data_IF_640305283171
#
_entry.id   IF_640305283171
#
_cell.length_a   1.000
_cell.length_b   1.000
_cell.length_c   1.000
_cell.angle_alpha   90.00
_cell.angle_beta   90.00
_cell.angle_gamma   90.00
#
_symmetry.space_group_name_H-M   'P 1'
#
loop_
_entity.id
_entity.type
_entity.pdbx_description
1 polymer ?
#
# COMPACT_ATOMS: atom_id res chain seq x y z
N UNK A 1 12.12 -50.83 22.95
CA UNK A 1 12.66 -49.91 21.61
C UNK A 1 11.80 -50.31 20.06
N UNK A 2 10.73 -50.97 20.11
CA UNK A 2 9.80 -50.92 19.36
C UNK A 2 8.93 -49.57 19.91
N UNK A 3 7.84 -49.33 20.79
CA UNK A 3 7.49 -48.87 20.91
C UNK A 3 7.74 -46.79 20.82
N UNK A 4 9.09 -46.62 20.66
CA UNK A 4 9.51 -45.48 20.33
C UNK A 4 9.75 -44.98 19.28
N UNK A 5 9.95 -46.05 18.31
CA UNK A 5 10.36 -45.69 16.94
C UNK A 5 8.64 -45.37 16.34
N UNK A 6 6.84 -45.88 17.09
CA UNK A 6 5.87 -46.10 16.29
C UNK A 6 5.38 -44.49 16.91
N UNK A 7 5.57 -44.09 18.06
CA UNK A 7 5.14 -42.87 18.86
C UNK A 7 6.27 -41.83 18.04
N UNK A 8 7.58 -41.62 17.93
CA UNK A 8 8.15 -40.86 16.85
C UNK A 8 7.16 -40.67 15.24
N UNK A 9 7.03 -41.94 14.71
CA UNK A 9 6.53 -41.75 13.29
C UNK A 9 4.83 -41.14 13.66
N UNK A 10 4.50 -41.72 14.80
CA UNK A 10 3.04 -40.92 14.97
C UNK A 10 3.12 -39.55 15.18
N UNK A 11 4.00 -38.69 15.89
CA UNK A 11 4.05 -37.36 15.78
C UNK A 11 4.46 -36.47 14.33
N UNK A 12 5.11 -37.18 13.33
CA UNK A 12 5.59 -36.56 12.57
C UNK A 12 4.38 -36.84 11.19
N UNK A 13 3.68 -38.02 11.61
CA UNK A 13 2.33 -37.66 10.67
C UNK A 13 1.50 -36.43 11.42
N UNK A 14 1.27 -36.32 12.32
CA UNK A 14 0.71 -34.99 13.09
C UNK A 14 1.08 -34.20 12.82
N UNK A 15 2.08 -33.54 12.40
CA UNK A 15 2.82 -32.14 12.07
C UNK A 15 2.97 -31.94 10.34
N UNK A 16 2.52 -32.91 9.62
CA UNK A 16 2.58 -32.63 8.17
C UNK A 16 2.02 -31.65 7.66
N UNK A 17 0.18 -31.64 8.31
CA UNK A 17 -0.55 -30.58 7.89
C UNK A 17 -0.06 -29.07 7.98
N UNK A 18 0.32 -29.00 8.52
CA UNK A 18 1.44 -27.33 9.36
C UNK A 18 2.43 -26.84 8.78
N UNK A 19 2.79 -27.72 7.48
CA UNK A 19 3.39 -27.15 6.20
C UNK A 19 2.48 -26.78 4.78
N UNK A 20 1.88 -27.35 4.73
CA UNK A 20 0.44 -27.39 3.71
C UNK A 20 -0.25 -26.36 3.89
N UNK A 21 0.06 -24.78 3.98
CA UNK A 21 -0.77 -23.17 3.83
C UNK A 21 -0.99 -23.09 2.28
N UNK A 22 -2.27 -24.58 1.87
CA UNK A 22 -3.38 -24.23 0.87
C UNK A 22 -3.96 -22.78 0.82
N UNK A 23 -4.40 -22.85 2.36
CA UNK A 23 -5.24 -21.99 3.07
C UNK A 23 -4.15 -20.42 2.43
N UNK A 24 -4.83 -19.78 1.43
CA UNK A 24 -4.60 -18.28 1.39
C UNK A 24 -5.09 -17.72 2.38
N UNK A 25 -4.33 -17.32 2.98
CA UNK A 25 -5.05 -16.75 4.42
C UNK A 25 -5.08 -15.19 3.92
N UNK A 26 -4.93 -14.46 2.20
CA UNK A 26 -4.64 -13.96 2.12
C UNK A 26 -6.37 -13.76 1.19
N UNK A 27 -7.36 -12.64 1.35
CA UNK A 27 -8.62 -12.50 0.65
C UNK A 27 -8.35 -12.59 -0.88
N UNK A 28 -8.79 -13.10 -1.84
CA UNK A 28 -9.00 -13.08 -2.90
C UNK A 28 -8.66 -11.97 -4.04
N UNK A 29 -7.50 -11.88 -4.55
CA UNK A 29 -7.83 -10.31 -5.17
C UNK A 29 -8.80 -10.16 -6.39
N UNK A 30 -9.73 -8.90 -6.06
CA UNK A 30 -11.04 -9.00 -7.03
C UNK A 30 -10.94 -8.48 -8.17
N UNK A 31 -11.02 -8.52 -9.57
CA UNK A 31 -11.24 -8.05 -10.45
C UNK A 31 -11.49 -6.68 -10.18
N UNK A 32 -12.11 -5.84 -9.40
CA UNK A 32 -12.13 -4.71 -9.25
C UNK A 32 -10.94 -4.11 -8.76
N UNK A 33 -10.14 -4.58 -7.71
CA UNK A 33 -8.86 -4.24 -7.22
C UNK A 33 -7.87 -4.27 -8.34
N UNK A 34 -7.48 -5.26 -9.44
CA UNK A 34 -6.64 -5.30 -10.29
C UNK A 34 -7.07 -4.48 -11.52
N UNK A 35 -8.21 -3.63 -11.60
CA UNK A 35 -8.79 -2.49 -12.42
C UNK A 35 -7.90 -1.53 -12.00
N UNK A 36 -8.42 -1.13 -10.63
CA UNK A 36 -8.10 0.15 -10.00
C UNK A 36 -6.48 -0.28 -9.96
N UNK A 37 -5.69 -1.33 -9.69
CA UNK A 37 -4.43 -0.98 -9.88
C UNK A 37 -3.82 -0.40 -11.03
N UNK A 38 -4.55 -1.05 -12.08
CA UNK A 38 -4.12 -0.62 -13.87
C UNK A 38 -4.26 0.37 -14.06
N UNK A 39 -5.31 1.32 -13.61
CA UNK A 39 -5.70 2.56 -13.57
C UNK A 39 -4.78 2.87 -12.97
N UNK A 40 -3.83 2.91 -11.80
CA UNK A 40 -2.54 4.01 -11.20
C UNK A 40 -1.67 3.60 -11.31
N UNK A 41 -1.35 2.57 -12.17
CA UNK A 41 0.19 2.84 -13.06
C UNK A 41 -0.58 3.32 -14.43
N UNK A 42 -1.19 3.50 -14.72
CA UNK A 42 -1.33 3.50 -16.72
C UNK A 42 -1.25 5.44 -15.95
N UNK A 43 -1.98 6.03 -14.93
CA UNK A 43 -2.21 7.60 -14.67
C UNK A 43 -0.41 7.83 -14.31
N UNK A 44 0.94 7.03 -14.27
CA UNK A 44 1.84 7.36 -14.41
C UNK A 44 2.57 6.77 -15.36
N UNK A 45 2.38 6.33 -16.38
CA UNK A 45 2.55 5.95 -17.84
C UNK A 45 2.55 4.47 -18.61
N UNK A 46 2.41 3.70 -17.11
CA UNK A 46 2.55 2.52 -17.59
C UNK A 46 1.43 2.03 -18.90
N UNK A 47 1.99 0.95 -19.38
CA UNK A 47 1.07 0.82 -20.57
C UNK A 47 0.66 -1.16 -20.43
N UNK A 48 -0.33 -1.28 -20.27
CA UNK A 48 -0.56 -2.82 -19.92
C UNK A 48 -1.18 -3.45 -21.41
N UNK A 49 -1.30 -2.84 -22.33
CA UNK A 49 -1.64 -3.23 -23.63
C UNK A 49 -0.38 -3.10 -24.61
N UNK A 50 0.66 -2.71 -24.42
CA UNK A 50 1.73 -3.12 -25.19
C UNK A 50 2.63 -4.32 -25.17
N UNK A 51 2.26 -4.81 -23.67
CA UNK A 51 2.75 -6.20 -23.84
C UNK A 51 3.93 -6.41 -23.19
N UNK A 52 4.03 -7.19 -21.99
CA UNK A 52 5.41 -7.46 -21.38
C UNK A 52 6.47 -7.83 -22.08
N UNK A 53 6.68 -8.32 -23.19
CA UNK A 53 6.87 -8.51 -24.27
C UNK A 53 8.98 -8.04 -24.45
N UNK A 54 9.30 -6.76 -23.85
CA UNK A 54 10.87 -6.60 -24.22
C UNK A 54 11.45 -5.94 -22.71
N UNK A 55 10.76 -6.06 -21.66
CA UNK A 55 11.29 -4.91 -20.68
C UNK A 55 10.80 -5.93 -19.17
N UNK A 56 10.12 -6.90 -19.00
CA UNK A 56 9.51 -7.11 -17.82
C UNK A 56 10.53 -8.09 -16.94
N UNK A 57 10.93 -7.57 -15.96
CA UNK A 57 10.22 -7.00 -14.66
C UNK A 57 10.35 -5.24 -14.59
N UNK A 58 11.28 -4.75 -15.43
CA UNK A 58 11.78 -3.68 -15.60
C UNK A 58 11.12 -2.65 -15.96
N UNK A 59 10.23 -2.42 -16.35
CA UNK A 59 8.82 -1.60 -16.78
C UNK A 59 7.78 -1.16 -15.91
N UNK A 60 7.41 -2.34 -15.51
CA UNK A 60 6.47 -2.52 -14.32
C UNK A 60 7.05 -1.86 -12.87
N UNK A 61 8.50 -2.50 -12.75
CA UNK A 61 9.21 -1.86 -11.19
C UNK A 61 9.34 -0.36 -11.58
N UNK A 62 9.66 -0.05 -12.85
CA UNK A 62 9.88 2.13 -12.83
C UNK A 62 8.65 2.53 -12.58
N UNK A 63 7.25 1.87 -13.18
CA UNK A 63 6.03 2.41 -13.12
C UNK A 63 5.51 2.43 -11.45
N UNK A 64 6.21 1.35 -10.51
CA UNK A 64 5.71 1.17 -9.41
C UNK A 64 6.06 2.07 -8.52
N UNK A 65 7.55 2.73 -8.84
CA UNK A 65 8.05 3.76 -8.37
C UNK A 65 7.78 5.23 -8.67
N UNK A 66 7.31 5.25 -9.60
CA UNK A 66 6.84 6.47 -10.17
C UNK A 66 5.59 6.71 -9.42
N UNK A 67 4.47 5.67 -9.26
CA UNK A 67 3.04 5.43 -8.66
C UNK A 67 3.18 5.83 -7.16
N UNK A 68 4.06 5.26 -6.65
CA UNK A 68 4.80 5.36 -5.23
C UNK A 68 5.20 7.03 -4.95
N UNK A 69 6.40 7.90 -5.97
CA UNK A 69 6.35 9.11 -5.61
C UNK A 69 5.31 10.03 -6.10
N UNK A 70 4.39 9.50 -6.65
CA UNK A 70 3.34 10.52 -7.19
C UNK A 70 2.06 10.20 -5.67
N UNK A 71 1.89 9.35 -5.13
CA UNK A 71 1.16 9.02 -3.63
C UNK A 71 1.81 9.68 -2.42
N UNK A 72 3.22 9.76 -2.48
CA UNK A 72 4.33 10.53 -1.50
C UNK A 72 3.62 11.93 -1.74
N UNK A 73 3.69 12.32 -2.91
CA UNK A 73 3.24 14.04 -3.15
C UNK A 73 2.05 14.31 -2.77
N UNK A 74 1.10 13.22 -3.61
CA UNK A 74 -0.43 13.90 -2.61
C UNK A 74 -0.84 14.00 -1.57
N UNK A 75 0.46 12.74 -0.71
CA UNK A 75 -0.02 12.63 0.60
C UNK A 75 0.44 14.29 1.50
N UNK A 76 1.78 14.55 1.05
CA UNK A 76 2.57 15.74 1.61
C UNK A 76 1.38 17.04 1.15
N UNK A 77 1.00 17.06 0.06
CA UNK A 77 -0.26 18.03 -0.47
C UNK A 77 -1.31 18.32 0.44
N UNK A 78 -1.79 16.53 0.88
CA UNK A 78 -2.85 16.73 1.32
C UNK A 78 -2.57 17.28 3.32
N UNK A 79 -1.27 17.05 3.64
CA UNK A 79 -1.10 16.88 4.49
C UNK A 79 -0.96 18.60 5.09
N UNK A 80 -0.31 19.33 4.19
CA UNK A 80 -0.17 20.58 3.67
C UNK A 80 -1.10 21.53 3.67
N UNK A 81 -2.65 20.81 2.79
CA UNK A 81 -3.85 21.50 2.79
C UNK A 81 -4.61 21.38 4.33
N UNK A 82 -4.45 20.70 4.67
CA UNK A 82 -5.13 20.69 6.76
C UNK A 82 -4.29 21.43 7.19
N UNK A 83 -3.50 22.53 7.04
CA UNK A 83 -2.32 23.48 8.00
C UNK A 83 -1.91 22.72 8.89
N UNK A 84 -0.53 23.04 8.99
CA UNK A 84 0.01 23.40 10.33
C UNK A 84 -1.22 24.19 11.15
N UNK A 85 -0.79 23.67 12.21
CA UNK A 85 -1.89 24.17 13.32
C UNK A 85 -0.66 25.38 14.01
N UNK A 86 -1.08 26.49 12.82
CA UNK A 86 -0.49 27.87 13.19
C UNK A 86 -0.91 28.69 14.71
N UNK A 87 -0.37 29.09 15.34
CA UNK A 87 -0.72 29.55 16.77
C UNK A 87 -1.98 30.40 15.75
N UNK A 88 -3.09 30.53 17.15
CA UNK A 88 -4.48 30.89 16.70
C UNK A 88 -4.32 32.75 17.21
N UNK A 89 -3.60 33.05 15.96
CA UNK A 89 -3.84 34.77 16.32
C UNK A 89 -5.00 35.42 16.09
N UNK A 90 -5.02 35.77 17.63
CA UNK A 90 -6.41 36.61 18.09
C UNK A 90 -5.98 37.93 17.62
N UNK A 91 -6.32 38.61 16.82
CA UNK A 91 -6.56 40.32 16.16
C UNK A 91 -7.49 40.96 17.08
N UNK A 92 -7.62 41.84 18.35
CA UNK A 92 -7.90 42.27 18.72
C UNK A 92 -7.90 43.58 18.23
N UNK A 93 -8.66 44.26 17.66
CA UNK A 93 -8.54 45.46 16.73
C UNK A 93 -8.86 46.42 17.51
N UNK A 94 -7.93 47.50 17.52
CA UNK A 94 -8.18 48.68 18.85
C UNK A 94 -8.84 49.82 18.41
N UNK A 95 -9.97 50.14 19.15
CA UNK A 95 -11.20 51.39 19.21
C UNK A 95 -10.27 52.66 18.26
N UNK A 96 -10.91 52.98 16.91
CA UNK A 96 -10.82 54.14 16.11
C UNK A 96 -11.32 55.30 16.93
N UNK A 97 -9.80 56.12 17.26
CA UNK A 97 -10.33 57.83 18.24
C UNK A 97 -10.91 58.91 17.38
N UNK A 98 -11.91 58.94 17.28
CA UNK A 98 -12.45 59.92 17.17
C UNK A 98 -11.64 61.10 16.95
N UNK A 99 -11.43 62.33 15.80
CA UNK A 99 -10.83 63.50 15.96
C UNK A 99 -11.99 64.77 16.23
N UNK A 100 -11.67 65.50 16.99
CA UNK A 100 -12.37 66.61 17.25
C UNK A 100 -12.04 67.70 16.13
#
# INVERSE_FOLDING_TARGET
MKSLVVTAAAAVLLAAPALSFAQSAQSPVTRAQVLQELIDLESVGYNPARGEVNNYPDDIMAAQERLHEKRLAQRKAAQAAYGHAGEPTTESGAAAKPAL
#
